data_IF_395608796799
#
_entry.id   IF_395608796799
#
_cell.length_a   1.000
_cell.length_b   1.000
_cell.length_c   1.000
_cell.angle_alpha   90.00
_cell.angle_beta   90.00
_cell.angle_gamma   90.00
#
_symmetry.space_group_name_H-M   'P 1'
#
loop_
_entity.id
_entity.type
_entity.pdbx_description
1 polymer ?
#
# COMPACT_ATOMS: atom_id res chain seq x y z
N UNK A 1 31.75 -4.24 5.77
CA UNK A 1 30.47 -4.61 5.30
C UNK A 1 29.80 -5.00 6.91
N UNK A 2 28.61 -4.33 7.43
CA UNK A 2 27.99 -5.03 8.41
C UNK A 2 27.77 -6.79 8.01
N UNK A 3 27.90 -8.01 9.12
CA UNK A 3 26.85 -9.06 8.52
C UNK A 3 25.43 -8.77 8.83
N UNK A 4 24.49 -9.55 7.46
CA UNK A 4 22.92 -9.53 7.69
C UNK A 4 22.63 -10.36 8.97
N UNK A 5 21.74 -9.19 9.33
CA UNK A 5 20.77 -9.63 10.61
C UNK A 5 20.00 -10.99 10.61
N UNK A 6 19.94 -11.60 11.10
CA UNK A 6 19.07 -12.86 11.33
C UNK A 6 17.42 -12.35 12.15
N UNK A 7 16.23 -12.77 11.06
CA UNK A 7 15.07 -12.32 11.62
C UNK A 7 14.78 -12.99 12.93
N UNK A 8 14.52 -13.13 14.50
CA UNK A 8 14.35 -13.63 15.64
C UNK A 8 12.90 -14.05 15.75
N UNK A 9 12.09 -13.25 15.21
CA UNK A 9 10.48 -13.83 15.53
C UNK A 9 9.70 -12.98 14.85
N UNK A 10 8.53 -13.17 14.62
CA UNK A 10 6.94 -12.31 13.89
C UNK A 10 6.48 -11.89 14.99
N UNK A 11 5.93 -10.99 15.13
CA UNK A 11 4.94 -10.89 16.27
C UNK A 11 3.22 -10.63 15.33
N UNK A 12 2.38 -11.09 15.43
CA UNK A 12 1.04 -11.07 14.30
C UNK A 12 0.18 -10.33 15.18
N UNK A 13 -0.24 -9.44 14.46
CA UNK A 13 -1.44 -8.24 15.01
C UNK A 13 -2.29 -7.45 13.75
N UNK A 14 -3.27 -6.90 14.03
CA UNK A 14 -3.84 -5.88 13.27
C UNK A 14 -3.62 -5.03 12.96
N UNK A 15 -3.43 -4.45 11.59
CA UNK A 15 -2.80 -2.96 11.51
C UNK A 15 -3.85 -1.77 11.79
N UNK A 16 -3.75 -0.92 12.32
CA UNK A 16 -4.28 0.22 12.85
C UNK A 16 -4.39 1.27 11.88
N UNK A 17 -5.95 1.49 11.47
CA UNK A 17 -5.99 2.85 10.53
C UNK A 17 -4.62 4.25 10.65
N UNK A 18 -4.48 4.32 11.75
CA UNK A 18 -3.03 5.13 12.07
C UNK A 18 -1.50 4.05 11.45
N UNK A 19 -1.78 3.17 11.38
CA UNK A 19 -0.30 2.82 10.97
C UNK A 19 -0.48 2.23 9.62
N UNK A 20 -1.94 2.06 8.95
CA UNK A 20 -1.88 1.91 7.24
C UNK A 20 -1.40 3.70 6.56
N UNK A 21 -1.93 4.38 7.56
CA UNK A 21 -2.06 5.85 7.05
C UNK A 21 -0.24 6.35 7.07
N UNK A 22 0.32 6.25 8.12
CA UNK A 22 1.69 6.39 8.26
C UNK A 22 2.43 5.49 7.52
N UNK A 23 2.12 4.37 6.71
CA UNK A 23 3.42 3.56 5.83
C UNK A 23 2.46 4.10 4.64
N UNK A 24 1.68 4.48 4.06
CA UNK A 24 1.37 4.94 2.76
C UNK A 24 1.97 6.12 2.48
N UNK A 25 2.26 6.09 1.11
CA UNK A 25 2.73 7.05 0.75
C UNK A 25 2.03 7.84 -0.17
N UNK A 26 0.91 7.44 -0.38
CA UNK A 26 -0.15 8.28 -1.36
C UNK A 26 -1.68 7.89 -1.21
N UNK A 27 -2.87 8.30 -0.87
CA UNK A 27 -4.08 8.38 -0.79
C UNK A 27 -4.31 8.20 -2.54
N UNK A 28 -5.31 7.33 -2.42
CA UNK A 28 -5.71 7.15 -3.88
C UNK A 28 -7.10 7.28 -3.84
N UNK A 29 -7.57 8.03 -5.07
CA UNK A 29 -8.96 8.48 -4.92
C UNK A 29 -9.36 8.64 -6.43
N UNK A 30 -8.57 8.22 -7.59
CA UNK A 30 -9.04 7.63 -8.68
C UNK A 30 -8.94 5.95 -8.89
N UNK A 31 -10.27 5.21 -9.39
CA UNK A 31 -9.90 3.76 -9.57
C UNK A 31 -9.45 4.03 -10.96
N UNK A 32 -9.14 4.44 -11.98
CA UNK A 32 -8.78 4.54 -12.97
C UNK A 32 -7.17 4.40 -13.34
N UNK A 33 -6.56 3.75 -13.98
CA UNK A 33 -5.16 3.38 -13.88
C UNK A 33 -4.49 4.13 -15.10
N UNK A 34 -4.92 4.75 -16.19
CA UNK A 34 -4.05 5.64 -17.35
C UNK A 34 -5.03 6.56 -17.97
N UNK A 35 -5.03 7.62 -18.14
CA UNK A 35 -5.52 8.90 -19.11
C UNK A 35 -5.30 8.73 -20.56
N UNK A 36 -6.02 9.05 -21.41
CA UNK A 36 -5.79 8.81 -22.80
C UNK A 36 -4.80 8.89 -23.45
N UNK A 37 -3.94 9.82 -22.79
CA UNK A 37 -2.61 9.76 -23.82
C UNK A 37 -1.48 8.67 -23.26
N UNK A 38 -2.31 7.97 -22.21
CA UNK A 38 -1.94 6.22 -21.76
C UNK A 38 -0.65 7.04 -20.32
N UNK A 39 -0.64 8.33 -20.25
CA UNK A 39 -0.06 8.75 -18.74
C UNK A 39 -1.02 7.96 -17.14
N UNK A 40 -0.37 7.45 -16.23
CA UNK A 40 -0.69 6.92 -15.21
C UNK A 40 -1.73 8.21 -14.69
N UNK A 41 -3.10 8.36 -14.06
CA UNK A 41 -3.33 9.16 -13.26
C UNK A 41 -2.71 9.42 -12.08
N UNK A 42 -2.30 10.74 -11.25
CA UNK A 42 -1.99 11.01 -10.48
C UNK A 42 -3.04 10.85 -9.10
N UNK A 43 -2.46 9.98 -8.27
CA UNK A 43 -3.38 9.69 -6.90
C UNK A 43 -4.24 8.69 -7.59
N UNK A 44 -3.93 7.72 -8.80
CA UNK A 44 -4.77 6.67 -9.22
C UNK A 44 -4.09 5.72 -8.98
N UNK A 45 -4.31 4.41 -9.32
CA UNK A 45 -4.18 3.16 -8.98
C UNK A 45 -2.31 2.97 -9.51
N UNK A 46 -2.45 3.56 -10.50
CA UNK A 46 -1.13 3.14 -10.88
C UNK A 46 0.18 4.49 -11.34
N UNK A 47 0.12 5.53 -9.45
CA UNK A 47 0.43 6.53 -9.20
C UNK A 47 1.85 6.37 -8.86
N UNK A 48 3.27 6.68 -10.01
CA UNK A 48 4.38 6.56 -9.66
C UNK A 48 5.30 6.52 -7.98
N UNK A 49 4.65 6.84 -7.17
CA UNK A 49 5.33 7.51 -5.80
C UNK A 49 4.77 5.48 -5.23
N UNK A 50 3.94 4.64 -5.71
CA UNK A 50 3.37 3.36 -5.50
C UNK A 50 4.47 2.48 -5.97
N UNK A 51 4.99 2.55 -7.03
CA UNK A 51 6.05 2.07 -7.47
C UNK A 51 6.38 2.02 -9.09
N UNK A 52 7.01 1.70 -9.41
CA UNK A 52 7.55 1.50 -11.20
C UNK A 52 7.62 -0.03 -11.54
N UNK A 53 6.95 -0.09 -12.75
CA UNK A 53 7.14 -1.32 -13.01
C UNK A 53 8.12 -1.20 -14.35
N UNK A 54 7.83 -0.05 -15.57
CA UNK A 54 8.32 0.53 -16.55
C UNK A 54 9.48 0.68 -16.73
N UNK A 55 10.76 -0.22 -17.59
CA UNK A 55 11.85 0.00 -17.22
C UNK A 55 12.59 1.69 -17.80
N UNK A 56 11.74 2.37 -18.24
CA UNK A 56 12.01 3.82 -18.52
C UNK A 56 11.66 5.04 -17.42
N UNK A 57 10.95 4.52 -16.52
CA UNK A 57 10.71 5.23 -15.58
C UNK A 57 11.46 5.48 -14.20
N UNK A 58 11.10 5.82 -13.48
CA UNK A 58 11.60 6.11 -11.61
C UNK A 58 10.27 5.86 -10.78
N UNK A 59 10.81 5.28 -9.60
CA UNK A 59 9.84 5.73 -8.69
C UNK A 59 9.60 7.15 -7.83
N UNK A 60 8.78 7.49 -7.73
CA UNK A 60 8.86 9.01 -7.22
C UNK A 60 9.57 8.82 -5.98
N UNK A 61 9.06 7.70 -5.13
CA UNK A 61 9.34 7.99 -3.59
C UNK A 61 10.67 7.29 -3.54
N UNK A 62 11.31 6.79 -3.80
CA UNK A 62 13.05 6.30 -3.47
C UNK A 62 13.55 6.75 -4.36
N UNK A 63 12.84 6.99 -6.07
CA UNK A 63 14.16 7.13 -7.14
C UNK A 63 14.22 6.01 -7.74
N UNK A 64 14.31 4.56 -7.53
CA UNK A 64 14.57 3.50 -7.78
C UNK A 64 14.14 3.12 -9.20
N UNK A 65 14.74 2.44 -10.29
CA UNK A 65 14.13 1.55 -11.45
C UNK A 65 13.27 0.43 -11.34
N UNK A 66 12.26 0.21 -11.53
CA UNK A 66 11.90 -1.09 -11.99
C UNK A 66 11.98 -2.61 -10.96
N UNK A 67 13.41 -3.00 -11.33
CA UNK A 67 14.54 -3.75 -10.87
C UNK A 67 14.93 -3.82 -9.24
N UNK A 68 14.90 -2.38 -8.64
CA UNK A 68 15.59 -2.36 -7.56
C UNK A 68 14.55 -1.20 -6.93
N UNK A 69 13.39 -1.32 -6.99
CA UNK A 69 12.19 -0.35 -6.13
C UNK A 69 11.65 -1.43 -5.65
N UNK A 70 11.58 -1.39 -4.28
CA UNK A 70 10.56 -2.60 -3.43
C UNK A 70 9.18 -2.58 -3.14
N UNK A 71 8.87 -1.50 -4.37
CA UNK A 71 7.19 -1.25 -3.84
C UNK A 71 7.06 -0.23 -2.42
N UNK A 72 5.68 0.60 -2.60
CA UNK A 72 5.02 1.72 -1.88
C UNK A 72 3.97 0.95 -1.40
N UNK A 73 3.27 1.16 -0.34
CA UNK A 73 1.78 1.14 -0.01
C UNK A 73 1.02 2.86 -0.33
N UNK A 74 0.13 2.31 -1.06
CA UNK A 74 -0.55 3.33 -0.59
C UNK A 74 -2.12 2.84 0.40
N UNK A 75 -2.91 3.94 0.32
CA UNK A 75 -4.37 3.75 1.22
C UNK A 75 -5.34 4.31 0.93
N UNK A 76 -6.42 3.60 0.73
CA UNK A 76 -7.74 4.44 0.37
C UNK A 76 -8.82 4.32 2.03
N UNK A 77 -9.04 5.66 1.84
CA UNK A 77 -9.50 6.30 3.46
C UNK A 77 -11.49 5.98 2.48
N UNK A 78 -12.05 4.48 3.21
CA UNK A 78 -13.42 4.10 3.24
C UNK A 78 -13.99 5.32 4.00
N UNK A 79 -15.06 5.68 3.43
CA UNK A 79 -16.48 6.35 3.40
C UNK A 79 -16.98 6.39 5.01
N UNK A 80 -17.40 4.85 4.53
CA UNK A 80 -17.76 4.60 6.14
C UNK A 80 -17.07 2.65 6.68
N UNK A 81 -17.49 2.81 7.62
CA UNK A 81 -17.01 1.49 8.59
C UNK A 81 -17.02 0.14 7.73
N UNK A 82 -16.68 -1.06 7.22
CA UNK A 82 -16.66 -2.32 6.85
C UNK A 82 -16.41 -2.81 7.97
N UNK A 83 -17.40 -4.17 8.07
CA UNK A 83 -16.88 -5.20 8.66
C UNK A 83 -15.83 -5.93 8.12
N UNK A 84 -15.03 -6.75 8.24
CA UNK A 84 -13.74 -7.50 7.68
C UNK A 84 -14.24 -8.93 7.52
N UNK A 85 -14.63 -9.28 6.87
CA UNK A 85 -15.17 -10.64 6.85
C UNK A 85 -14.57 -11.78 7.43
N UNK A 86 -12.95 -11.37 7.66
CA UNK A 86 -12.19 -12.70 8.57
C UNK A 86 -12.76 -12.75 9.96
N UNK A 87 -13.51 -11.71 10.68
CA UNK A 87 -13.37 -11.39 11.88
C UNK A 87 -15.01 -11.28 12.42
N UNK A 88 -15.92 -11.91 11.34
CA UNK A 88 -17.10 -12.03 11.34
C UNK A 88 -17.74 -12.87 12.69
N UNK A 89 -17.10 -13.99 12.99
CA UNK A 89 -17.78 -14.81 13.98
C UNK A 89 -16.90 -14.44 15.11
N UNK A 90 -16.15 -13.83 15.03
CA UNK A 90 -15.09 -13.20 16.97
C UNK A 90 -15.81 -12.21 17.04
N UNK A 91 -16.52 -11.02 15.93
CA UNK A 91 -17.11 -10.31 16.37
C UNK A 91 -18.27 -10.83 16.73
N UNK A 92 -19.08 -11.43 16.43
CA UNK A 92 -20.83 -11.77 16.73
C UNK A 92 -20.44 -12.70 18.26
N UNK A 93 -19.30 -13.40 18.04
CA UNK A 93 -19.35 -13.69 19.41
C UNK A 93 -19.11 -12.64 20.94
N UNK A 94 -18.29 -11.95 20.69
CA UNK A 94 -17.83 -10.80 21.47
C UNK A 94 -19.07 -9.89 21.62
N UNK A 95 -20.22 -9.60 20.43
CA UNK A 95 -21.52 -8.67 21.15
C UNK A 95 -22.60 -9.97 21.60
N UNK A 96 -22.41 -11.16 22.49
CA UNK A 96 -23.63 -12.03 22.78
C UNK A 96 -22.72 -12.44 23.61
#
# INVERSE_FOLDING_TARGET
MPSPKRIGKIEFGLLSPKEIRTMSVRKIIWADTYDDDGFPYPQGLMDLHLGVIDPGLRCKTCDQKASECPGHFGHIELAKPVIHVGYTRLIRKLLR
#
